data_IF_130112737682
#
_entry.id   IF_130112737682
#
_cell.length_a   1.000
_cell.length_b   1.000
_cell.length_c   1.000
_cell.angle_alpha   90.00
_cell.angle_beta   90.00
_cell.angle_gamma   90.00
#
_symmetry.space_group_name_H-M   'P 1'
#
loop_
_entity.id
_entity.type
_entity.pdbx_description
1 polymer ?
#
# COMPACT_ATOMS: atom_id res chain seq x y z
N UNK A 1 -1.75 14.60 25.07
CA UNK A 1 -1.74 14.46 26.57
C UNK A 1 -2.18 13.46 26.97
N UNK A 2 -1.16 12.89 27.19
CA UNK A 2 -0.72 11.22 28.52
C UNK A 2 -1.77 11.84 29.76
N UNK A 3 -2.94 11.60 30.14
CA UNK A 3 -3.73 11.98 30.89
C UNK A 3 -4.76 11.07 31.65
N UNK A 4 -4.88 10.54 32.85
CA UNK A 4 -5.60 9.62 32.89
C UNK A 4 -4.96 8.09 32.75
N UNK A 5 -5.01 7.26 33.92
CA UNK A 5 -4.79 6.08 34.19
C UNK A 5 -6.44 5.36 34.14
N UNK A 6 -7.31 5.26 33.25
CA UNK A 6 -8.33 4.96 32.78
C UNK A 6 -8.16 3.48 32.93
N UNK A 7 -8.66 2.49 33.66
CA UNK A 7 -8.81 1.27 33.61
C UNK A 7 -9.18 0.91 32.23
N UNK A 8 -8.81 -0.59 31.51
CA UNK A 8 -9.36 -0.65 29.94
C UNK A 8 -10.21 -0.82 29.72
N UNK A 9 -11.12 -0.41 29.13
CA UNK A 9 -12.88 -0.51 29.10
C UNK A 9 -12.73 -2.23 29.15
N UNK A 10 -13.72 -2.70 29.88
CA UNK A 10 -14.16 -4.25 29.86
C UNK A 10 -14.45 -4.44 27.80
N UNK A 11 -13.92 -5.63 27.83
CA UNK A 11 -14.18 -6.41 25.99
C UNK A 11 -15.35 -6.48 26.26
N UNK A 12 -16.07 -5.62 25.14
CA UNK A 12 -17.41 -5.84 24.51
C UNK A 12 -17.84 -7.45 24.37
N UNK A 13 -18.54 -7.85 24.95
CA UNK A 13 -18.97 -9.66 25.14
C UNK A 13 -20.24 -9.33 24.13
N UNK A 14 -20.97 -8.88 23.96
CA UNK A 14 -22.10 -8.66 22.80
C UNK A 14 -22.95 -7.57 22.49
N UNK A 15 -23.02 -7.23 21.34
CA UNK A 15 -23.81 -6.01 21.06
C UNK A 15 -25.00 -6.58 19.66
N UNK A 16 -26.15 -5.51 20.49
CA UNK A 16 -27.41 -5.67 19.86
C UNK A 16 -28.01 -4.96 18.68
N UNK A 17 -28.18 -5.05 17.52
CA UNK A 17 -28.15 -4.07 16.29
C UNK A 17 -29.61 -3.83 16.28
N UNK A 18 -30.45 -3.08 16.14
CA UNK A 18 -31.72 -3.18 16.36
C UNK A 18 -32.15 -1.93 14.71
N UNK A 19 -32.82 -2.50 13.94
CA UNK A 19 -33.18 -2.01 12.85
C UNK A 19 -34.88 -2.26 12.30
N UNK A 20 -35.09 -1.49 11.73
CA UNK A 20 -36.65 -1.58 11.06
C UNK A 20 -36.33 -3.03 10.02
N UNK A 21 -37.45 -4.03 10.58
CA UNK A 21 -36.90 -5.01 9.17
C UNK A 21 -36.86 -4.98 8.11
N UNK A 22 -35.78 -5.37 8.20
CA UNK A 22 -35.44 -5.54 6.05
C UNK A 22 -34.39 -7.24 6.20
N UNK A 23 -34.57 -7.89 5.23
CA UNK A 23 -33.88 -8.89 4.90
C UNK A 23 -32.09 -8.84 4.52
N UNK A 24 -31.70 -7.10 4.75
CA UNK A 24 -30.58 -7.12 4.60
C UNK A 24 -29.63 -6.97 5.74
N UNK A 25 -30.48 -6.77 6.94
CA UNK A 25 -29.65 -6.56 8.12
C UNK A 25 -28.66 -7.78 7.90
N UNK A 26 -28.70 -8.86 8.39
CA UNK A 26 -27.64 -10.00 8.85
C UNK A 26 -26.67 -9.76 7.84
N UNK A 27 -26.79 -9.22 5.94
CA UNK A 27 -26.04 -9.73 5.02
C UNK A 27 -24.87 -8.35 5.58
N UNK A 28 -25.94 -6.94 6.12
CA UNK A 28 -24.98 -5.44 7.07
C UNK A 28 -24.07 -5.80 7.62
N UNK A 29 -24.60 -6.76 8.97
CA UNK A 29 -23.86 -7.05 10.07
C UNK A 29 -22.05 -7.83 9.32
N UNK A 30 -23.00 -8.69 8.95
CA UNK A 30 -21.42 -9.89 8.28
C UNK A 30 -20.74 -8.81 7.30
N UNK A 31 -20.99 -7.70 6.59
CA UNK A 31 -20.23 -7.21 5.75
C UNK A 31 -19.47 -6.58 6.64
N UNK A 32 -20.04 -5.79 7.29
CA UNK A 32 -19.80 -4.62 8.61
C UNK A 32 -18.48 -4.95 9.51
N UNK A 33 -18.49 -6.49 10.37
CA UNK A 33 -17.40 -7.32 10.64
C UNK A 33 -16.14 -7.42 9.54
N UNK A 34 -16.58 -8.10 8.37
CA UNK A 34 -15.40 -8.31 7.39
C UNK A 34 -14.85 -6.96 7.72
N UNK A 35 -15.17 -6.04 6.94
CA UNK A 35 -14.38 -4.25 6.93
C UNK A 35 -13.82 -4.01 8.34
N UNK A 36 -14.43 -4.10 9.48
CA UNK A 36 -14.18 -4.01 10.61
C UNK A 36 -12.69 -4.92 11.19
N UNK A 37 -12.84 -5.82 11.07
CA UNK A 37 -11.69 -6.66 11.06
C UNK A 37 -10.59 -6.95 10.00
N UNK A 38 -10.92 -6.69 8.80
CA UNK A 38 -9.69 -6.68 7.94
C UNK A 38 -8.81 -5.27 8.23
N UNK A 39 -9.86 -3.67 8.47
CA UNK A 39 -8.96 -3.22 8.96
C UNK A 39 -7.93 -2.90 10.24
N UNK A 40 -8.55 -3.95 11.56
CA UNK A 40 -8.40 -4.37 12.92
C UNK A 40 -6.65 -5.07 12.39
N UNK A 41 -6.84 -5.48 11.62
CA UNK A 41 -5.18 -6.46 10.90
C UNK A 41 -4.58 -5.45 10.59
N UNK A 42 -5.11 -4.91 9.55
CA UNK A 42 -3.94 -3.91 8.99
C UNK A 42 -3.43 -2.66 10.25
N UNK A 43 -4.25 -2.25 10.93
CA UNK A 43 -3.93 -1.27 12.23
C UNK A 43 -2.97 -2.26 12.99
N UNK A 44 -3.26 -3.53 13.57
CA UNK A 44 -1.93 -4.41 14.13
C UNK A 44 -0.92 -4.83 13.90
N UNK A 45 -0.78 -4.77 12.28
CA UNK A 45 0.74 -5.45 11.95
C UNK A 45 1.04 -3.72 11.57
N UNK A 46 0.58 -2.23 12.01
CA UNK A 46 0.65 -1.30 11.19
C UNK A 46 1.40 -0.70 12.68
N UNK A 47 0.69 -1.14 13.76
CA UNK A 47 1.10 -0.60 15.24
C UNK A 47 2.46 -0.93 15.30
N UNK A 48 2.65 -2.53 15.42
CA UNK A 48 4.18 -2.79 15.57
C UNK A 48 5.66 -2.22 15.42
N UNK A 49 6.29 -2.13 16.57
CA UNK A 49 7.47 -1.32 16.13
C UNK A 49 8.58 -2.04 15.26
N UNK A 50 9.06 -1.07 14.30
CA UNK A 50 10.28 -1.76 13.48
C UNK A 50 11.20 -2.84 13.89
N UNK A 51 11.47 -2.96 15.08
CA UNK A 51 12.40 -3.95 15.14
C UNK A 51 11.18 -5.77 15.38
N UNK A 52 10.44 -5.68 15.36
CA UNK A 52 9.36 -6.70 15.24
C UNK A 52 8.22 -6.82 13.60
N UNK A 53 8.07 -5.92 13.48
CA UNK A 53 7.54 -5.95 11.95
C UNK A 53 8.75 -5.58 10.98
N UNK A 54 9.43 -6.62 10.56
CA UNK A 54 10.47 -6.71 9.70
C UNK A 54 10.07 -7.01 8.44
N UNK A 55 10.07 -6.99 7.42
CA UNK A 55 10.02 -7.75 5.83
C UNK A 55 9.57 -9.40 6.38
N UNK A 56 10.77 -10.37 7.13
CA UNK A 56 10.39 -11.36 6.96
C UNK A 56 9.57 -12.01 7.86
N UNK A 57 9.11 -10.64 8.74
CA UNK A 57 7.87 -10.75 9.66
C UNK A 57 6.49 -10.38 8.92
N UNK A 58 6.40 -9.21 8.34
CA UNK A 58 5.52 -9.30 7.46
C UNK A 58 4.95 -10.55 6.48
N UNK A 59 5.93 -11.19 5.90
CA UNK A 59 5.82 -12.68 5.14
C UNK A 59 5.22 -13.38 6.42
N UNK A 60 5.63 -13.52 7.61
CA UNK A 60 4.40 -14.53 8.24
C UNK A 60 3.51 -14.44 8.45
N UNK A 61 2.84 -12.88 9.03
CA UNK A 61 1.69 -12.31 8.46
C UNK A 61 0.75 -12.77 7.76
N UNK A 62 1.37 -12.42 6.35
CA UNK A 62 0.87 -13.05 4.76
C UNK A 62 0.33 -14.72 4.82
N UNK A 63 1.10 -15.51 5.74
CA UNK A 63 0.91 -17.07 5.24
C UNK A 63 -0.30 -17.48 6.22
N UNK A 64 -0.35 -16.74 7.69
CA UNK A 64 -0.96 -16.67 8.55
C UNK A 64 -2.84 -16.14 7.97
N UNK A 65 -2.40 -15.00 7.56
CA UNK A 65 -3.71 -14.28 6.60
C UNK A 65 -3.92 -15.10 5.92
N UNK A 66 -3.78 -15.81 5.06
CA UNK A 66 -3.77 -16.55 3.98
C UNK A 66 -4.53 -17.89 4.50
N UNK A 67 -3.93 -18.67 5.48
CA UNK A 67 -4.45 -19.86 6.28
C UNK A 67 -6.10 -19.57 6.77
N UNK A 68 -6.25 -18.09 7.65
CA UNK A 68 -7.40 -18.14 8.37
C UNK A 68 -8.41 -17.29 7.63
N UNK A 69 -8.07 -16.76 6.05
CA UNK A 69 -8.96 -16.55 5.11
C UNK A 69 -9.09 -17.18 3.51
N UNK A 70 -8.63 -18.46 3.77
CA UNK A 70 -8.56 -19.60 2.56
C UNK A 70 -7.70 -19.00 1.57
N UNK A 71 -6.73 -17.61 1.34
CA UNK A 71 -6.31 -17.24 0.19
C UNK A 71 -5.00 -18.40 -0.21
N UNK A 72 -4.63 -18.46 -1.19
CA UNK A 72 -2.94 -18.84 -1.36
C UNK A 72 -1.80 -17.68 -1.19
N UNK A 73 -0.97 -17.87 -0.27
CA UNK A 73 0.23 -17.12 -0.13
C UNK A 73 1.47 -18.07 -0.51
N UNK A 74 2.26 -17.01 -1.56
CA UNK A 74 3.37 -17.20 -2.13
C UNK A 74 4.31 -16.04 -1.88
N UNK A 75 5.75 -16.15 -1.28
CA UNK A 75 6.40 -15.28 -0.77
C UNK A 75 8.27 -15.11 -1.51
N UNK A 76 8.38 -14.51 -2.12
CA UNK A 76 9.52 -14.13 -3.22
C UNK A 76 10.74 -13.74 -2.24
N UNK A 77 11.99 -14.42 -1.52
CA UNK A 77 13.00 -14.13 -1.05
C UNK A 77 14.31 -13.28 -2.08
N UNK A 78 15.68 -12.88 -1.59
CA UNK A 78 16.28 -12.31 -1.97
C UNK A 78 17.02 -13.18 -3.93
N UNK A 79 16.77 -14.20 -3.59
CA UNK A 79 16.91 -15.24 -4.71
C UNK A 79 16.15 -14.94 -5.55
N UNK A 80 14.71 -15.60 -5.56
CA UNK A 80 13.82 -15.30 -6.73
C UNK A 80 13.35 -13.77 -7.59
N UNK A 81 13.64 -13.00 -5.96
CA UNK A 81 13.55 -11.31 -6.92
C UNK A 81 14.80 -11.09 -7.63
N UNK A 82 15.95 -11.73 -7.59
CA UNK A 82 17.21 -11.72 -8.41
C UNK A 82 17.01 -12.40 -9.73
N UNK A 83 16.03 -13.48 -9.05
CA UNK A 83 15.90 -14.05 -10.89
C UNK A 83 14.63 -13.24 -11.41
N UNK A 84 13.64 -12.56 -11.12
CA UNK A 84 12.75 -11.95 -11.40
C UNK A 84 12.78 -10.71 -12.21
N UNK A 85 14.51 -10.31 -12.09
CA UNK A 85 14.83 -8.79 -12.16
C UNK A 85 14.42 -7.66 -11.26
N UNK A 86 14.04 -7.95 -10.21
CA UNK A 86 13.76 -6.82 -9.29
C UNK A 86 14.76 -6.21 -8.56
N UNK A 87 15.76 -5.36 -9.62
CA UNK A 87 16.79 -4.40 -8.91
C UNK A 87 16.46 -3.48 -8.17
N UNK A 88 15.29 -2.66 -8.28
CA UNK A 88 14.92 -1.49 -7.91
C UNK A 88 14.67 -1.94 -6.47
N UNK A 89 14.08 -3.01 -6.22
CA UNK A 89 13.28 -3.64 -4.78
C UNK A 89 14.74 -3.86 -3.79
N UNK A 90 15.17 -4.51 -4.61
CA UNK A 90 17.22 -4.93 -4.09
C UNK A 90 17.92 -3.66 -3.95
N UNK A 91 17.81 -2.88 -4.39
CA UNK A 91 18.85 -1.93 -4.55
C UNK A 91 18.27 -1.13 -3.32
N UNK A 92 17.06 -1.14 -2.86
CA UNK A 92 16.76 -0.46 -1.90
C UNK A 92 16.85 -1.09 -0.28
N UNK A 93 16.82 -2.36 0.00
CA UNK A 93 17.21 -3.41 0.79
C UNK A 93 18.64 -3.45 1.00
N UNK A 94 19.81 -3.23 0.64
CA UNK A 94 20.69 -3.36 0.61
C UNK A 94 21.86 -2.66 1.71
N UNK A 95 20.93 -1.85 2.21
CA UNK A 95 21.02 -0.71 3.52
C UNK A 95 21.01 -1.51 4.93
N UNK A 96 19.77 -2.85 4.91
CA UNK A 96 19.74 -3.57 5.79
C UNK A 96 20.29 -4.91 6.34
N UNK A 97 20.37 -5.37 7.04
CA UNK A 97 20.77 -6.93 7.47
C UNK A 97 19.03 -7.56 7.23
N UNK A 98 18.24 -6.83 7.50
CA UNK A 98 16.87 -7.64 7.09
C UNK A 98 16.51 -7.65 5.51
N UNK A 99 16.74 -9.33 5.18
CA UNK A 99 15.88 -9.17 4.02
C UNK A 99 15.34 -8.83 2.92
N UNK A 100 14.86 -8.14 1.95
CA UNK A 100 13.25 -7.84 1.29
C UNK A 100 12.93 -9.32 1.07
N UNK A 101 11.32 -9.18 0.72
CA UNK A 101 11.02 -10.05 0.51
C UNK A 101 9.60 -8.84 -0.45
N UNK A 102 9.12 -9.93 -1.20
CA UNK A 102 7.74 -9.77 -2.37
C UNK A 102 6.60 -11.12 -1.77
N UNK A 103 5.66 -10.07 -0.81
CA UNK A 103 4.48 -11.09 -0.61
C UNK A 103 3.35 -11.25 -1.45
N UNK A 104 2.84 -12.35 -1.91
CA UNK A 104 2.14 -12.09 -2.90
C UNK A 104 0.72 -13.41 -2.32
N UNK A 105 -0.88 -12.91 -2.42
CA UNK A 105 -1.72 -13.57 -1.79
C UNK A 105 -2.42 -13.79 -2.72
N UNK A 106 -3.64 -14.48 -2.99
CA UNK A 106 -4.14 -14.84 -4.12
C UNK A 106 -5.88 -15.33 -3.63
N UNK A 107 -6.81 -14.77 -4.22
CA UNK A 107 -8.16 -15.42 -3.79
C UNK A 107 -8.78 -15.49 -5.33
N UNK A 108 -9.48 -17.15 -5.46
CA UNK A 108 -9.80 -17.29 -6.57
C UNK A 108 -11.12 -17.16 -6.47
N UNK A 109 -11.40 -15.71 -6.60
CA UNK A 109 -13.65 -15.98 -6.44
C UNK A 109 -14.25 -16.56 -8.20
N UNK A 110 -13.60 -16.30 -8.85
CA UNK A 110 -14.21 -16.15 -10.55
C UNK A 110 -13.55 -17.35 -11.04
N UNK A 111 -14.16 -17.54 -12.42
CA UNK A 111 -13.57 -18.67 -13.06
C UNK A 111 -12.48 -18.55 -13.15
N UNK A 112 -12.02 -20.03 -13.79
CA UNK A 112 -10.23 -19.77 -14.19
C UNK A 112 -10.26 -19.28 -15.72
N UNK A 113 -9.22 -18.09 -15.73
CA UNK A 113 -9.12 -17.00 -16.61
C UNK A 113 -9.39 -16.01 -16.86
N UNK A 114 -10.57 -15.68 -15.68
CA UNK A 114 -11.39 -14.20 -15.59
C UNK A 114 -10.08 -13.51 -15.18
N UNK A 115 -9.37 -12.25 -15.53
CA UNK A 115 -8.32 -11.25 -15.27
C UNK A 115 -8.68 -10.70 -14.17
N UNK A 116 -7.79 -11.16 -13.02
CA UNK A 116 -7.87 -10.43 -11.71
C UNK A 116 -8.20 -9.04 -11.52
N UNK A 117 -8.22 -8.28 -10.44
CA UNK A 117 -8.34 -7.09 -9.76
C UNK A 117 -6.67 -7.66 -8.90
N UNK A 118 -5.83 -5.80 -9.26
CA UNK A 118 -4.80 -6.44 -8.13
C UNK A 118 -4.41 -5.28 -7.04
N UNK A 119 -4.09 -5.39 -5.76
CA UNK A 119 -3.90 -4.57 -5.21
C UNK A 119 -2.46 -4.77 -4.89
N UNK A 120 -1.90 -3.64 -4.67
CA UNK A 120 -0.52 -3.22 -4.42
C UNK A 120 0.20 -2.74 -2.96
N UNK A 121 0.57 -2.59 -2.05
CA UNK A 121 0.89 -1.90 -1.24
C UNK A 121 2.25 -1.61 -0.83
N UNK A 122 2.70 -0.60 -0.52
CA UNK A 122 4.08 -0.32 -0.02
C UNK A 122 4.30 -0.76 1.38
N UNK A 123 4.82 -1.80 1.69
CA UNK A 123 5.39 -2.60 2.36
C UNK A 123 6.85 -2.20 3.08
N UNK A 124 7.42 -0.90 3.35
CA UNK A 124 8.66 -0.48 3.83
C UNK A 124 8.66 -0.32 5.35
N UNK A 125 9.16 -1.63 6.08
CA UNK A 125 9.03 -2.07 7.33
C UNK A 125 9.35 -1.00 8.27
N UNK A 126 10.67 -0.13 7.60
CA UNK A 126 11.25 0.99 8.37
C UNK A 126 11.99 1.97 7.74
N UNK A 127 11.85 3.12 7.30
CA UNK A 127 12.36 4.11 6.65
C UNK A 127 12.72 5.24 6.92
N UNK A 128 14.30 5.09 7.16
CA UNK A 128 15.47 6.28 7.51
C UNK A 128 15.68 7.10 6.84
N UNK A 129 15.50 7.09 5.27
CA UNK A 129 15.75 7.56 3.84
C UNK A 129 16.63 7.16 3.50
N UNK A 130 17.78 6.02 4.24
CA UNK A 130 18.89 5.70 3.56
C UNK A 130 19.88 6.57 3.48
N UNK A 131 21.30 6.98 2.71
CA UNK A 131 22.23 7.91 2.69
C UNK A 131 21.66 8.84 2.73
N UNK A 132 20.23 9.59 2.19
CA UNK A 132 19.66 10.85 2.38
C UNK A 132 18.95 10.75 3.73
N UNK A 133 19.33 10.61 4.74
CA UNK A 133 18.93 10.46 6.23
C UNK A 133 17.87 11.33 6.64
N UNK A 134 16.53 11.38 6.60
CA UNK A 134 15.63 11.41 7.48
C UNK A 134 16.16 12.22 8.95
N UNK A 135 15.42 13.92 8.99
CA UNK A 135 15.64 14.56 10.22
C UNK A 135 15.28 13.11 11.52
N UNK A 136 16.20 13.32 12.71
CA UNK A 136 15.54 12.46 13.68
C UNK A 136 14.13 12.80 14.26
N UNK A 137 13.88 14.34 14.46
CA UNK A 137 12.32 14.38 14.53
C UNK A 137 11.53 13.50 13.92
N UNK A 138 10.80 12.96 14.76
CA UNK A 138 9.45 12.16 13.81
C UNK A 138 9.86 10.50 13.06
N UNK A 139 11.71 10.65 12.91
CA UNK A 139 11.86 9.38 12.69
C UNK A 139 11.56 8.14 13.09
N UNK A 140 10.87 8.13 14.30
CA UNK A 140 10.38 6.78 15.07
C UNK A 140 8.92 6.39 14.33
N UNK A 141 8.29 7.29 13.97
CA UNK A 141 6.66 7.26 12.92
C UNK A 141 7.09 6.26 11.54
N UNK A 142 8.17 6.33 11.02
CA UNK A 142 8.87 5.72 9.57
C UNK A 142 8.29 4.29 10.16
N UNK A 143 8.21 3.61 11.21
CA UNK A 143 7.81 2.53 11.04
C UNK A 143 5.85 2.02 10.48
N UNK A 144 5.32 3.10 10.24
CA UNK A 144 4.33 3.06 9.49
C UNK A 144 4.59 3.61 8.08
N UNK A 145 5.34 3.28 7.46
CA UNK A 145 5.73 3.20 6.12
C UNK A 145 5.58 1.90 5.36
N UNK A 146 5.09 1.07 6.36
CA UNK A 146 4.25 -0.22 5.81
C UNK A 146 3.10 -0.07 5.44
N UNK A 147 2.29 0.78 5.92
CA UNK A 147 0.56 1.05 5.90
C UNK A 147 -0.08 0.96 4.53
N UNK A 148 0.66 0.99 4.01
CA UNK A 148 -0.47 0.24 2.58
C UNK A 148 -0.32 -1.04 2.19
N UNK A 149 1.09 -1.88 2.39
CA UNK A 149 1.17 -3.29 2.64
C UNK A 149 -0.01 -3.95 3.50
N UNK A 150 -0.16 -3.38 4.85
CA UNK A 150 -0.41 -3.67 6.02
C UNK A 150 -2.61 -3.48 5.52
N UNK A 151 -2.54 -2.53 4.51
CA UNK A 151 -3.96 -2.35 4.26
C UNK A 151 -4.20 -3.38 3.23
N UNK A 152 -3.33 -3.64 2.31
CA UNK A 152 -3.41 -4.70 1.35
C UNK A 152 -3.68 -6.32 1.83
N UNK A 153 -2.98 -6.31 2.87
CA UNK A 153 -2.94 -7.47 3.83
C UNK A 153 -4.11 -7.84 4.20
N UNK A 154 -4.89 -7.01 4.85
CA UNK A 154 -6.20 -6.79 5.82
C UNK A 154 -6.97 -6.68 4.79
N UNK A 155 -7.18 -6.15 3.21
CA UNK A 155 -8.33 -5.93 2.39
C UNK A 155 -8.70 -7.54 2.19
N UNK A 156 -7.31 -7.87 1.74
CA UNK A 156 -7.24 -9.75 0.95
C UNK A 156 -7.45 -10.72 1.73
N UNK A 157 -7.47 -10.11 3.57
CA UNK A 157 -8.27 -11.26 4.49
C UNK A 157 -9.82 -11.00 4.14
N UNK A 158 -9.74 -9.81 4.36
CA UNK A 158 -11.55 -9.45 4.21
C UNK A 158 -12.14 -10.37 2.73
N UNK A 159 -11.36 -9.99 1.69
CA UNK A 159 -11.67 -10.83 0.72
C UNK A 159 -11.90 -12.04 0.65
N UNK A 160 -10.60 -12.74 1.19
CA UNK A 160 -11.37 -14.37 1.25
C UNK A 160 -12.23 -14.55 1.86
N UNK A 161 -12.35 -13.81 3.10
CA UNK A 161 -13.35 -14.38 4.08
C UNK A 161 -14.80 -13.94 3.58
N UNK A 162 -15.05 -13.55 2.63
CA UNK A 162 -16.23 -13.21 2.35
C UNK A 162 -16.53 -14.10 1.06
N UNK A 163 -15.59 -14.48 0.45
CA UNK A 163 -15.91 -15.23 -0.70
C UNK A 163 -16.19 -14.40 -2.10
N UNK A 164 -15.91 -13.67 -2.20
CA UNK A 164 -16.17 -12.46 -3.02
C UNK A 164 -16.14 -13.33 -4.50
N UNK A 165 -16.93 -13.19 -5.30
CA UNK A 165 -16.84 -13.57 -6.81
C UNK A 165 -16.10 -13.12 -7.70
N UNK A 166 -14.64 -12.62 -7.39
CA UNK A 166 -13.89 -12.20 -8.31
C UNK A 166 -12.11 -12.47 -8.05
N UNK A 167 -11.72 -12.34 -8.78
CA UNK A 167 -10.40 -13.00 -9.12
C UNK A 167 -9.13 -11.88 -8.21
N UNK A 168 -8.90 -12.22 -7.26
CA UNK A 168 -7.98 -10.40 -6.57
C UNK A 168 -6.37 -11.44 -6.34
N UNK A 169 -5.81 -10.55 -6.38
CA UNK A 169 -3.90 -10.40 -5.84
C UNK A 169 -3.54 -9.39 -5.34
N UNK A 170 -3.49 -9.70 -4.33
CA UNK A 170 -2.30 -8.74 -2.76
C UNK A 170 -0.93 -9.08 -3.65
N UNK A 171 -0.11 -7.49 -3.68
CA UNK A 171 1.13 -7.63 -3.64
C UNK A 171 1.34 -6.77 -2.21
N UNK A 172 2.51 -7.14 -1.94
CA UNK A 172 3.23 -6.15 -0.45
C UNK A 172 4.39 -6.23 -0.93
N UNK A 173 5.37 -5.52 -2.08
CA UNK A 173 7.10 -5.51 -1.95
C UNK A 173 7.29 -5.00 -0.70
N UNK A 174 8.09 -5.41 0.52
CA UNK A 174 8.73 -5.38 1.61
C UNK A 174 10.07 -5.31 1.47
N UNK A 175 10.86 -3.97 2.30
CA UNK A 175 12.11 -3.90 2.84
C UNK A 175 11.97 -3.12 3.83
N UNK A 176 13.59 -2.79 4.75
CA UNK A 176 13.74 -1.83 4.86
C UNK A 176 14.51 -1.06 4.10
N UNK A 177 14.45 0.47 4.62
CA UNK A 177 15.71 1.17 4.30
C UNK A 177 16.36 2.43 5.36
N UNK A 178 17.32 1.65 4.87
CA UNK A 178 18.77 1.91 6.00
C UNK A 178 20.19 2.63 5.52
N UNK A 179 20.98 3.24 6.46
CA UNK A 179 22.04 3.43 6.32
C UNK A 179 22.86 2.60 6.67
N UNK A 180 24.25 2.12 5.64
CA UNK A 180 24.94 1.12 6.10
C UNK A 180 26.53 1.41 4.82
N UNK A 181 27.41 0.66 4.85
CA UNK A 181 28.20 1.20 3.69
C UNK A 181 28.16 0.05 2.36
N UNK A 182 27.00 -0.52 2.39
CA UNK A 182 26.49 -1.19 0.93
C UNK A 182 25.00 -0.44 0.43
N UNK A 183 24.78 0.54 1.16
CA UNK A 183 23.53 1.10 1.02
C UNK A 183 23.41 1.96 -0.32
N UNK A 184 22.65 1.65 -1.19
CA UNK A 184 22.25 2.92 -2.53
C UNK A 184 22.57 4.20 -2.07
N UNK A 185 23.44 4.87 -3.37
CA UNK A 185 23.49 6.15 -3.17
C UNK A 185 23.02 6.96 -4.00
N UNK A 186 23.23 8.32 -3.81
CA UNK A 186 22.40 9.15 -4.64
C UNK A 186 23.64 9.41 -6.06
N UNK A 187 23.14 9.26 -6.60
CA UNK A 187 23.85 9.06 -8.46
C UNK A 187 23.76 7.70 -8.62
N UNK A 188 23.63 6.72 -7.82
CA UNK A 188 23.65 5.40 -8.66
C UNK A 188 22.34 5.37 -9.30
N UNK A 189 22.84 4.35 -10.38
CA UNK A 189 21.71 3.95 -11.85
C UNK A 189 21.79 2.64 -11.27
N UNK A 190 20.50 2.20 -10.89
CA UNK A 190 19.68 1.19 -10.87
C UNK A 190 18.93 0.51 -12.09
N UNK A 191 18.77 -0.92 -12.51
CA UNK A 191 18.01 -1.40 -13.21
C UNK A 191 16.79 -1.30 -12.47
N UNK A 192 15.43 -2.06 -13.32
CA UNK A 192 14.01 -2.31 -13.03
C UNK A 192 13.72 -3.65 -13.18
N UNK A 193 12.85 -4.27 -13.36
CA UNK A 193 12.13 -5.89 -13.44
C UNK A 193 11.48 -5.15 -14.89
N UNK A 194 10.79 -3.80 -14.90
CA UNK A 194 10.84 -3.61 -16.79
C UNK A 194 11.48 -3.00 -17.41
N UNK A 195 12.94 -3.43 -17.05
CA UNK A 195 13.90 -3.23 -17.84
C UNK A 195 14.50 -1.64 -18.31
N UNK A 196 13.61 -0.69 -17.19
CA UNK A 196 14.15 0.08 -17.17
C UNK A 196 15.31 1.26 -16.43
N UNK A 197 16.14 1.52 -16.51
CA UNK A 197 17.41 2.24 -16.14
C UNK A 197 17.25 3.80 -15.21
N UNK A 198 16.94 3.43 -13.86
CA UNK A 198 16.59 4.46 -12.73
C UNK A 198 17.95 5.25 -12.04
N UNK A 199 17.83 6.51 -12.63
CA UNK A 199 19.04 7.30 -11.57
C UNK A 199 18.25 7.51 -10.15
N UNK A 200 19.01 7.22 -9.72
CA UNK A 200 18.67 7.42 -7.89
C UNK A 200 18.76 8.72 -7.08
N UNK A 201 18.13 10.04 -7.44
CA UNK A 201 18.68 11.19 -6.86
C UNK A 201 18.77 11.49 -5.37
N UNK A 202 17.54 11.08 -4.68
CA UNK A 202 17.16 10.88 -3.81
C UNK A 202 16.98 9.33 -2.74
N UNK A 203 17.87 8.87 -1.96
CA UNK A 203 17.38 6.84 -0.94
C UNK A 203 16.31 7.28 -0.46
N UNK A 204 15.69 8.58 -0.36
CA UNK A 204 14.32 8.78 1.02
C UNK A 204 13.09 8.49 -0.40
N UNK A 205 13.10 8.43 -1.97
CA UNK A 205 12.09 7.92 -2.10
C UNK A 205 12.53 6.78 -2.56
N UNK A 206 12.45 5.91 -1.73
CA UNK A 206 12.36 4.49 -1.80
C UNK A 206 11.54 3.91 -2.38
N UNK A 207 9.96 4.57 -1.77
CA UNK A 207 8.82 3.42 -1.87
C UNK A 207 8.35 3.45 -3.34
N UNK A 208 8.45 4.42 -4.09
CA UNK A 208 8.50 4.59 -5.81
C UNK A 208 9.00 3.24 -5.80
N UNK A 209 10.38 2.85 -5.66
CA UNK A 209 11.15 1.91 -6.52
C UNK A 209 11.10 1.05 -6.34
N UNK A 210 10.53 0.49 -4.84
CA UNK A 210 10.17 -1.02 -4.60
C UNK A 210 8.77 -1.04 -5.23
N UNK A 211 7.93 -0.35 -5.65
CA UNK A 211 6.45 -0.26 -5.92
C UNK A 211 6.56 -0.21 -7.61
N UNK A 212 7.64 0.54 -8.61
CA UNK A 212 8.02 -0.08 -9.86
C UNK A 212 7.84 -1.57 -9.78
N UNK A 213 9.17 -2.62 -9.35
CA UNK A 213 9.34 -3.56 -9.56
C UNK A 213 7.89 -4.81 -9.13
N UNK A 214 7.17 -4.35 -8.04
CA UNK A 214 5.72 -4.62 -7.91
C UNK A 214 4.76 -4.52 -8.77
N UNK A 215 4.97 -3.46 -9.50
CA UNK A 215 3.86 -2.56 -10.45
C UNK A 215 3.99 -3.27 -11.44
N UNK A 216 5.00 -3.92 -11.72
CA UNK A 216 5.56 -4.94 -13.53
C UNK A 216 5.10 -5.97 -13.43
N UNK A 217 5.51 -6.38 -12.09
CA UNK A 217 5.52 -7.73 -11.79
C UNK A 217 3.56 -8.29 -11.87
N UNK A 218 3.28 -7.52 -11.34
CA UNK A 218 1.63 -7.62 -11.20
C UNK A 218 1.06 -7.32 -12.94
N UNK A 219 1.71 -6.88 -13.74
CA UNK A 219 0.76 -6.21 -15.30
C UNK A 219 1.21 -8.25 -15.72
N UNK A 220 2.24 -8.98 -15.38
CA UNK A 220 2.08 -10.52 -15.97
C UNK A 220 1.12 -11.41 -15.75
N UNK A 221 0.12 -10.44 -15.50
CA UNK A 221 -1.28 -11.27 -14.95
C UNK A 221 -1.84 -10.81 -15.90
N UNK A 222 -2.04 -9.67 -16.51
CA UNK A 222 -2.65 -9.07 -17.33
C UNK A 222 -4.48 -8.57 -16.73
N UNK A 223 -3.98 -7.99 -15.95
CA UNK A 223 -5.09 -7.54 -15.01
C UNK A 223 -6.12 -6.97 -15.41
N UNK A 224 -7.40 -7.06 -15.11
CA UNK A 224 -8.36 -5.92 -15.27
C UNK A 224 -8.19 -4.49 -14.50
N UNK A 225 -7.66 -4.36 -13.64
CA UNK A 225 -7.07 -2.89 -12.91
C UNK A 225 -6.00 -3.41 -11.78
N UNK A 226 -5.34 -2.26 -11.89
CA UNK A 226 -4.15 -2.42 -10.87
C UNK A 226 -4.55 -1.00 -9.49
N UNK A 227 -4.88 -1.19 -8.70
CA UNK A 227 -4.79 0.07 -7.34
C UNK A 227 -3.46 -0.24 -6.22
N UNK A 228 -2.61 0.79 -6.40
CA UNK A 228 -1.49 0.66 -5.26
C UNK A 228 -1.92 1.66 -4.88
N UNK A 229 -0.97 1.24 -3.12
CA UNK A 229 -1.44 2.20 -2.12
C UNK A 229 -0.30 2.58 -1.24
N UNK A 230 0.34 3.64 -0.99
CA UNK A 230 1.60 3.61 -0.54
C UNK A 230 1.56 5.44 0.81
N UNK A 231 2.14 5.44 1.53
CA UNK A 231 2.66 6.97 2.35
C UNK A 231 3.44 7.00 1.37
N UNK A 232 3.79 7.67 0.53
CA UNK A 232 4.73 7.56 -0.64
C UNK A 232 5.32 9.32 -0.56
N UNK A 233 4.47 10.47 -0.11
CA UNK A 233 5.13 11.18 -0.14
C UNK A 233 4.77 12.39 1.23
N UNK A 234 5.35 13.63 1.57
CA UNK A 234 4.89 14.47 2.38
C UNK A 234 4.20 15.54 1.83
N UNK A 235 4.68 15.60 0.41
CA UNK A 235 3.55 16.65 -0.54
C UNK A 235 2.33 16.20 -0.58
N UNK A 236 1.81 15.51 -0.78
CA UNK A 236 0.38 14.96 -0.04
C UNK A 236 -0.29 15.67 1.05
N UNK A 237 -0.01 15.79 2.21
CA UNK A 237 0.27 16.05 3.56
C UNK A 237 0.29 17.41 3.32
N UNK A 238 1.18 18.26 2.92
CA UNK A 238 0.95 19.78 2.55
C UNK A 238 -0.34 20.07 1.27
N UNK A 239 -0.87 19.31 0.49
CA UNK A 239 -1.63 19.32 -0.50
C UNK A 239 -3.16 18.98 0.27
N UNK A 240 -3.88 18.29 0.58
CA UNK A 240 -4.55 17.49 1.11
C UNK A 240 -5.12 17.22 2.78
N UNK A 241 -3.99 17.71 3.86
CA UNK A 241 -4.00 17.25 4.68
C UNK A 241 -4.12 16.23 5.45
N UNK A 242 -4.80 16.21 6.49
CA UNK A 242 -5.14 14.73 7.20
C UNK A 242 -5.99 13.95 6.95
N UNK A 243 -7.11 14.31 6.11
CA UNK A 243 -8.15 14.12 5.68
C UNK A 243 -8.80 13.65 4.49
N UNK A 244 -8.11 13.49 3.54
CA UNK A 244 -8.40 13.04 2.01
C UNK A 244 -7.17 12.49 1.54
N UNK A 245 -7.17 11.17 1.53
CA UNK A 245 -6.03 10.57 0.47
C UNK A 245 -5.73 11.21 -1.36
N UNK A 246 -4.62 10.90 -1.69
CA UNK A 246 -5.00 11.54 -3.18
C UNK A 246 -5.07 10.40 -3.84
N UNK A 247 -5.79 10.56 -4.86
CA UNK A 247 -6.19 9.66 -5.82
C UNK A 247 -5.40 10.10 -7.31
N UNK A 248 -4.42 9.13 -7.88
CA UNK A 248 -3.79 9.66 -9.38
C UNK A 248 -4.23 8.33 -10.25
N UNK A 249 -4.24 8.44 -11.70
CA UNK A 249 -4.33 7.31 -12.63
C UNK A 249 -4.07 7.73 -13.63
N UNK A 250 -3.98 6.38 -14.41
CA UNK A 250 -4.62 6.44 -16.01
C UNK A 250 -5.36 6.08 -16.22
N UNK A 251 -6.63 6.04 -15.36
CA UNK A 251 -7.94 5.49 -16.06
C UNK A 251 -9.08 6.52 -15.37
N UNK A 252 -9.44 7.23 -15.85
CA UNK A 252 -10.66 8.45 -15.68
C UNK A 252 -11.74 7.15 -14.61
N UNK A 253 -11.91 6.21 -15.14
CA UNK A 253 -13.44 5.77 -14.77
C UNK A 253 -12.94 4.94 -13.01
N UNK A 254 -11.87 3.92 -13.21
CA UNK A 254 -11.41 3.51 -11.78
C UNK A 254 -10.87 4.83 -10.95
N UNK A 255 -10.96 5.72 -11.49
CA UNK A 255 -10.09 6.90 -10.24
C UNK A 255 -11.65 7.03 -9.63
N UNK A 256 -12.86 7.68 -10.21
CA UNK A 256 -14.03 7.75 -10.18
C UNK A 256 -14.65 6.49 -8.99
N UNK A 257 -14.58 4.98 -9.56
CA UNK A 257 -15.00 4.15 -8.59
C UNK A 257 -13.79 4.31 -7.60
N UNK A 258 -13.02 4.46 -7.42
CA UNK A 258 -12.20 4.30 -5.87
C UNK A 258 -12.15 5.72 -5.32
N UNK A 259 -13.03 6.67 -5.85
CA UNK A 259 -13.45 7.58 -5.44
C UNK A 259 -15.10 7.35 -4.74
N UNK A 260 -15.71 6.51 -5.14
CA UNK A 260 -17.12 6.48 -4.73
C UNK A 260 -16.80 5.30 -3.66
N UNK A 261 -16.12 3.99 -4.00
CA UNK A 261 -15.61 3.52 -2.48
C UNK A 261 -14.92 3.80 -1.61
N UNK A 262 -14.38 5.34 -1.76
CA UNK A 262 -13.65 5.55 -0.91
C UNK A 262 -14.92 6.53 0.42
N UNK A 263 -15.72 6.88 -0.43
CA UNK A 263 -17.05 7.52 0.20
C UNK A 263 -17.77 7.03 0.97
N UNK A 264 -18.36 5.63 0.43
CA UNK A 264 -19.02 4.27 1.02
C UNK A 264 -17.97 3.96 2.31
N UNK A 265 -16.99 3.66 1.80
CA UNK A 265 -16.16 3.53 3.41
C UNK A 265 -15.93 4.62 4.21
N UNK A 266 -16.00 5.45 3.98
CA UNK A 266 -15.86 6.64 5.14
C UNK A 266 -14.19 6.62 4.88
N UNK A 267 -13.42 6.61 4.04
CA UNK A 267 -12.58 6.64 3.22
C UNK A 267 -12.08 7.40 2.29
N UNK A 268 -12.59 9.13 2.27
CA UNK A 268 -12.11 9.35 1.17
C UNK A 268 -10.92 9.84 0.85
N UNK A 269 -11.19 9.71 -0.60
CA UNK A 269 -9.84 10.41 -1.39
C UNK A 269 -10.46 11.66 -2.17
N UNK A 270 -9.16 11.92 -3.01
CA UNK A 270 -9.57 13.15 -4.06
C UNK A 270 -8.30 13.05 -5.49
N UNK A 271 -8.96 13.33 -6.04
CA UNK A 271 -8.08 12.88 -7.81
C UNK A 271 -7.40 14.34 -7.85
N UNK A 272 -6.14 14.25 -7.91
CA UNK A 272 -4.93 15.26 -8.45
C UNK A 272 -4.74 14.71 -9.73
N UNK A 273 -4.42 15.75 -10.96
CA UNK A 273 -3.99 15.29 -12.06
C UNK A 273 -2.51 14.97 -12.40
N UNK A 274 -2.67 14.24 -13.03
CA UNK A 274 -2.04 13.82 -14.05
C UNK A 274 -1.06 14.22 -15.50
N UNK A 275 0.36 14.30 -15.82
CA UNK A 275 -0.29 14.90 -17.38
C UNK A 275 1.46 14.84 -17.81
N UNK A 276 1.99 14.64 -19.38
CA UNK A 276 3.20 15.06 -19.81
C UNK A 276 4.05 16.22 -19.55
N UNK A 277 3.69 17.12 -19.06
CA UNK A 277 4.25 18.17 -18.41
C UNK A 277 4.97 17.63 -17.15
N UNK A 278 4.10 17.16 -15.93
CA UNK A 278 4.99 16.57 -14.91
C UNK A 278 5.95 15.36 -15.29
N UNK A 279 5.50 14.62 -16.17
CA UNK A 279 6.47 13.73 -16.56
C UNK A 279 8.06 13.98 -17.14
N UNK A 280 7.92 15.37 -17.58
CA UNK A 280 9.26 15.85 -18.15
C UNK A 280 9.77 16.02 -16.81
N UNK A 281 9.43 16.27 -15.41
CA UNK A 281 10.44 16.70 -14.75
C UNK A 281 11.35 15.47 -14.02
N UNK A 282 11.03 14.05 -14.19
CA UNK A 282 12.13 12.89 -14.33
C UNK A 282 12.50 12.93 -15.01
N UNK A 283 13.39 13.10 -16.44
CA UNK A 283 14.28 13.12 -17.38
C UNK A 283 14.90 12.83 -16.89
N UNK A 284 16.30 11.85 -17.02
CA UNK A 284 17.60 11.86 -16.62
C UNK A 284 18.17 12.15 -18.10
N UNK A 285 19.54 12.79 -17.72
CA UNK A 285 20.48 12.66 -18.69
C UNK A 285 21.44 11.64 -19.02
N UNK A 286 21.66 10.43 -17.98
CA UNK A 286 22.16 9.01 -17.96
C UNK A 286 21.03 7.72 -17.89
N UNK A 287 20.23 7.93 -17.61
CA UNK A 287 18.88 6.77 -17.67
C UNK A 287 17.95 7.59 -18.42
N UNK A 288 16.75 6.20 -18.25
CA UNK A 288 15.50 6.47 -18.87
C UNK A 288 14.64 7.57 -17.58
N UNK A 289 14.91 7.06 -16.76
CA UNK A 289 13.97 8.45 -15.89
C UNK A 289 15.18 8.46 -14.22
N UNK A 290 15.02 9.66 -13.22
CA UNK A 290 14.94 9.92 -12.09
C UNK A 290 13.99 9.57 -11.58
N UNK A 291 14.33 9.29 -9.91
CA UNK A 291 13.39 8.95 -9.29
C UNK A 291 12.65 9.81 -8.50
N UNK A 292 12.81 10.76 -8.51
CA UNK A 292 12.68 12.62 -8.01
C UNK A 292 12.00 13.68 -9.16
N UNK A 293 11.01 13.97 -9.33
CA UNK A 293 10.62 15.39 -9.85
C UNK A 293 11.07 16.34 -9.83
N UNK A 294 12.02 16.82 -8.19
CA UNK A 294 11.93 17.90 -7.70
C UNK A 294 11.07 18.04 -7.00
N UNK A 295 10.81 19.33 -5.89
CA UNK A 295 10.10 19.94 -4.80
C UNK A 295 8.87 20.16 -5.35
N UNK A 296 8.29 21.74 -6.09
CA UNK A 296 6.84 21.36 -6.36
C UNK A 296 6.00 19.93 -7.27
N UNK A 297 5.15 19.67 -6.84
CA UNK A 297 4.21 18.52 -7.61
C UNK A 297 4.58 17.21 -6.88
N UNK A 298 5.41 17.01 -5.61
CA UNK A 298 6.13 16.12 -5.14
C UNK A 298 5.39 14.71 -5.13
N UNK A 299 3.70 14.62 -5.43
CA UNK A 299 3.00 13.78 -5.04
C UNK A 299 2.36 12.83 -6.81
N UNK A 300 2.60 14.31 -7.28
CA UNK A 300 2.18 13.82 -9.06
C UNK A 300 3.33 13.08 -9.40
N UNK A 301 4.81 14.07 -9.49
CA UNK A 301 5.56 13.49 -10.08
C UNK A 301 5.80 12.01 -9.82
N UNK A 302 5.74 11.71 -8.34
CA UNK A 302 6.02 9.74 -8.09
C UNK A 302 4.89 9.05 -8.40
N UNK A 303 3.49 9.83 -8.89
CA UNK A 303 2.30 9.28 -9.28
C UNK A 303 3.35 8.81 -11.07
N UNK A 304 3.62 9.67 -11.81
CA UNK A 304 4.15 9.51 -12.94
C UNK A 304 5.14 8.68 -13.35
N UNK A 305 6.23 8.91 -12.05
CA UNK A 305 6.84 7.36 -11.91
C UNK A 305 6.54 6.21 -11.79
N UNK A 306 5.34 6.16 -11.07
CA UNK A 306 5.11 5.14 -11.10
C UNK A 306 4.15 4.54 -12.08
N UNK A 307 3.74 5.05 -13.07
CA UNK A 307 3.02 5.01 -14.30
C UNK A 307 3.70 4.49 -15.47
N UNK A 308 5.15 4.75 -15.66
CA UNK A 308 6.10 3.70 -16.33
C UNK A 308 6.17 2.53 -16.15
N UNK A 309 5.70 1.69 -14.47
CA UNK A 309 5.50 0.43 -14.32
C UNK A 309 4.38 0.01 -14.55
N UNK A 310 3.05 0.47 -15.15
CA UNK A 310 2.12 -0.83 -15.00
C UNK A 310 1.59 -1.19 -16.22
N UNK A 311 2.71 -1.50 -17.11
CA UNK A 311 2.43 -2.46 -18.45
C UNK A 311 1.65 -2.00 -19.12
N UNK A 312 1.01 -0.62 -18.89
CA UNK A 312 -0.40 0.23 -19.99
C UNK A 312 -1.84 -0.45 -19.09
N UNK A 313 -1.48 -1.57 -18.02
CA UNK A 313 -3.26 -1.63 -17.71
C UNK A 313 -3.61 -0.79 -17.17
N UNK A 314 -5.22 -0.15 -16.66
CA UNK A 314 -5.53 0.49 -15.90
C UNK A 314 -4.84 0.36 -14.62
N UNK A 315 -5.13 1.72 -14.39
CA UNK A 315 -3.94 2.10 -13.16
C UNK A 315 -4.36 3.21 -12.41
N UNK A 316 -4.39 3.05 -10.66
CA UNK A 316 -4.85 4.13 -9.81
C UNK A 316 -3.85 4.07 -8.66
N UNK A 317 -3.18 4.83 -8.08
CA UNK A 317 -2.55 4.78 -6.63
C UNK A 317 -2.82 6.29 -5.76
N UNK A 318 -3.25 5.41 -4.77
CA UNK A 318 -3.36 5.94 -3.87
C UNK A 318 -2.86 6.74 -2.80
N UNK A 319 -2.01 7.77 -2.62
CA UNK A 319 -0.75 8.45 -1.81
C UNK A 319 -1.71 9.01 -0.35
N UNK A 320 -1.62 7.76 0.48
CA UNK A 320 -2.41 8.04 2.04
C UNK A 320 -1.17 8.50 3.19
N UNK A 321 0.10 8.76 2.82
CA UNK A 321 0.79 9.45 3.67
C UNK A 321 0.69 10.64 4.82
N UNK A 322 -0.66 11.12 4.62
CA UNK A 322 -1.61 12.20 5.15
C UNK A 322 -2.59 11.35 6.03
N UNK A 323 -2.86 10.25 5.90
CA UNK A 323 -3.99 9.46 6.01
C UNK A 323 -4.17 8.07 6.82
N UNK A 324 -3.03 7.76 6.69
CA UNK A 324 -2.39 6.21 7.25
C UNK A 324 -2.20 5.64 8.94
N UNK A 325 -2.02 7.09 9.52
CA UNK A 325 -1.36 7.73 10.36
C UNK A 325 -1.69 8.88 10.99
N UNK A 326 -2.01 8.75 12.78
CA UNK A 326 -2.29 10.43 13.26
C UNK A 326 -2.61 10.67 14.42
N UNK A 327 -2.93 11.98 14.74
CA UNK A 327 -3.91 11.87 15.95
C UNK A 327 -5.68 11.66 15.55
N UNK A 328 -6.32 11.80 16.34
CA UNK A 328 -7.95 11.35 15.95
C UNK A 328 -8.62 12.09 17.06
N UNK A 329 -9.80 12.61 17.17
CA UNK A 329 -10.62 12.58 18.26
C UNK A 329 -12.15 11.77 17.37
N UNK A 330 -12.14 10.70 16.72
CA UNK A 330 -12.90 10.04 16.21
C UNK A 330 -12.91 8.77 16.94
N UNK A 331 -14.21 8.50 17.67
CA UNK A 331 -14.47 7.13 18.77
C UNK A 331 -13.45 6.09 18.42
N UNK A 332 -13.79 6.04 16.95
CA UNK A 332 -13.58 4.36 17.16
C UNK A 332 -12.36 4.31 16.31
N UNK A 333 -11.72 5.59 16.53
CA UNK A 333 -9.68 5.55 15.99
C UNK A 333 -9.02 5.81 17.17
N UNK A 334 -7.91 5.17 17.45
CA UNK A 334 -6.81 5.33 18.34
C UNK A 334 -5.72 6.30 17.67
N UNK A 335 -5.02 7.23 18.23
CA UNK A 335 -3.70 7.90 18.03
C UNK A 335 -2.95 6.50 17.50
N UNK A 336 -2.24 6.99 16.48
CA UNK A 336 -0.85 6.32 15.47
C UNK A 336 -1.84 5.42 14.54
N UNK A 337 -2.22 4.13 14.09
CA UNK A 337 -2.25 3.62 13.19
C UNK A 337 -3.81 3.66 12.88
N UNK A 338 -4.90 3.94 11.52
CA UNK A 338 -5.30 3.61 11.19
C UNK A 338 -5.99 2.86 10.76
N UNK A 339 -4.89 1.95 9.86
CA UNK A 339 -5.28 0.76 8.82
C UNK A 339 -5.93 1.38 7.73
N UNK A 340 -5.97 2.70 7.16
CA UNK A 340 -6.39 3.38 5.82
C UNK A 340 -5.17 2.74 4.71
N UNK A 341 -6.05 2.87 3.35
CA UNK A 341 -7.08 2.49 3.37
C UNK A 341 -7.93 1.30 2.48
N UNK A 342 -7.93 0.51 3.78
CA UNK A 342 -7.97 -0.98 4.06
C UNK A 342 -9.39 -1.02 3.60
N UNK A 343 -10.65 -0.47 3.90
CA UNK A 343 -12.08 -0.31 3.44
C UNK A 343 -12.39 0.02 2.75
N UNK A 344 -11.71 1.20 1.47
CA UNK A 344 -11.72 1.53 0.73
C UNK A 344 -11.23 0.41 -0.42
N UNK A 345 -10.10 -0.09 -0.50
CA UNK A 345 -9.76 -1.36 -1.21
C UNK A 345 -11.37 -2.51 -1.15
N UNK A 346 -11.36 -2.88 0.17
CA UNK A 346 -12.62 -3.59 0.06
C UNK A 346 -13.84 -3.65 -0.34
N UNK A 347 -14.47 -2.26 -0.38
CA UNK A 347 -15.56 -1.94 -0.97
C UNK A 347 -15.03 -1.58 -2.70
N UNK A 348 -14.01 -1.46 -3.48
CA UNK A 348 -13.59 -1.28 -4.74
C UNK A 348 -13.97 -2.45 -4.97
N UNK A 349 -13.45 -3.58 -4.41
CA UNK A 349 -13.21 -4.97 -4.77
C UNK A 349 -15.16 -5.50 -4.54
N UNK A 350 -15.54 -5.11 -3.89
CA UNK A 350 -17.02 -5.51 -3.62
C UNK A 350 -17.48 -5.08 -4.94
N UNK A 351 -17.44 -3.67 -4.86
CA UNK A 351 -18.17 -2.83 -5.92
C UNK A 351 -18.03 -3.59 -7.20
N UNK A 352 -17.27 -3.97 -7.91
CA UNK A 352 -16.49 -4.62 -9.03
C UNK A 352 -17.04 -6.27 -9.21
N UNK A 353 -17.00 -6.77 -7.96
CA UNK A 353 -17.80 -8.18 -8.30
C UNK A 353 -19.51 -8.41 -8.33
N UNK A 354 -19.91 -7.14 -8.30
CA UNK A 354 -21.54 -7.39 -7.96
C UNK A 354 -22.06 -6.48 -9.44
N UNK A 355 -20.78 -6.00 -10.50
CA UNK A 355 -21.11 -5.56 -11.62
C UNK A 355 -21.40 -5.81 -12.46
#
# INVERSE_FOLDING_TARGET
>A
GTGAGGARPPPVESAVVVAAPSGELEEAVRLGHAFAAGENRARTLQARPGNIATPSHLAGEARRIADEAGLEAEVLGPAELKAEGMEALLAVSRGSDEEPRLIVLRHRGAEPGEAPLVLVGKGLTFDAGGISIKPAKGMEKMKYDMSGGAAVMGAMWAVGRLGLPVNVVGLVPSSENLLSGSATKPGDVIGSRAGKSIEVINTDAEGRLILADALDYAARWSPAAIVDCATLTGAVVVALGHHRSAVLGSDEELIAELRDAGDAAAQPCWPLPMGPEYRKQLKSGVADLRNVGGRPAGTITAACFLSEFTGGTPWAHLDIAGTAYGSTKKPYLRNGPFGRPCRLLLEWVRARASS
#
